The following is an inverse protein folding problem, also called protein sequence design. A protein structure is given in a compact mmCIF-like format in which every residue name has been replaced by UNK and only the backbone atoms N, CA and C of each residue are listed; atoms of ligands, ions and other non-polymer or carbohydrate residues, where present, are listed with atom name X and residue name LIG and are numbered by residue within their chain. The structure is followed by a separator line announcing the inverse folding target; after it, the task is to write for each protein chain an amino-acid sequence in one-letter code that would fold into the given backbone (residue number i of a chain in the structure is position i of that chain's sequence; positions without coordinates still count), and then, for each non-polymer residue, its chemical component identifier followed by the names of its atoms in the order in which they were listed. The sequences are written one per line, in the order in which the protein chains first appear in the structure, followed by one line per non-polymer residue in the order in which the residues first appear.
data_IF_259158093861
#
_entry.id   IF_259158093861
#
_cell.length_a   1.000
_cell.length_b   1.000
_cell.length_c   1.000
_cell.angle_alpha   90.00
_cell.angle_beta   90.00
_cell.angle_gamma   90.00
#
_symmetry.space_group_name_H-M   'P 1'
#
loop_
_entity.id
_entity.type
_entity.pdbx_description
1 polymer ?
#
# COMPACT_ATOMS: atom_id res chain seq x y z
N UNK A 1 12.13 16.10 -29.96
CA UNK A 1 11.71 16.89 -28.08
C UNK A 1 10.20 16.31 -27.90
N UNK A 2 10.74 15.60 -26.52
CA UNK A 2 9.84 14.63 -25.96
C UNK A 2 8.55 15.73 -24.92
N UNK A 3 7.75 15.35 -26.03
CA UNK A 3 6.20 15.38 -25.03
C UNK A 3 5.77 14.25 -24.93
N UNK A 4 6.29 13.57 -23.36
CA UNK A 4 5.26 13.09 -22.89
C UNK A 4 3.87 13.64 -22.12
N UNK A 5 3.02 13.63 -22.67
CA UNK A 5 1.56 14.23 -22.25
C UNK A 5 1.39 13.22 -21.53
N UNK A 6 1.75 13.82 -20.16
CA UNK A 6 0.95 14.08 -18.52
C UNK A 6 -0.58 13.79 -18.73
N UNK A 7 -1.29 12.85 -19.07
CA UNK A 7 -2.27 12.36 -19.17
C UNK A 7 -3.10 12.55 -17.87
N UNK A 8 -4.14 13.86 -18.12
CA UNK A 8 -4.77 14.35 -17.38
C UNK A 8 -5.98 13.99 -16.17
N UNK A 9 -5.88 13.73 -14.78
CA UNK A 9 -6.54 13.01 -14.32
C UNK A 9 -7.52 13.09 -13.99
N UNK A 10 -7.94 13.95 -14.63
CA UNK A 10 -9.92 14.64 -14.94
C UNK A 10 -10.57 14.33 -16.34
N UNK A 11 -11.01 12.90 -16.01
CA UNK A 11 -12.00 12.91 -17.28
C UNK A 11 -12.85 11.52 -17.53
N UNK A 12 -13.64 11.53 -16.93
CA UNK A 12 -15.05 10.51 -17.18
C UNK A 12 -15.59 10.68 -18.70
N UNK A 13 -15.42 9.51 -19.29
CA UNK A 13 -16.40 9.56 -20.67
C UNK A 13 -16.36 8.22 -20.48
N UNK A 14 -17.61 7.76 -20.45
CA UNK A 14 -18.16 6.16 -20.79
C UNK A 14 -17.82 5.41 -22.15
N UNK A 15 -17.58 4.20 -22.29
CA UNK A 15 -17.18 3.75 -23.33
C UNK A 15 -17.59 2.72 -22.79
N UNK A 16 -18.76 2.13 -23.18
CA UNK A 16 -19.41 0.41 -23.09
C UNK A 16 -19.56 -0.25 -24.28
N UNK A 17 -18.41 -0.67 -25.05
CA UNK A 17 -18.37 -1.31 -25.97
C UNK A 17 -17.68 -2.42 -25.97
N UNK A 18 -18.38 -3.60 -26.16
CA UNK A 18 -17.72 -5.01 -27.12
C UNK A 18 -17.37 -5.93 -26.23
N UNK A 19 -18.10 -6.84 -24.95
CA UNK A 19 -17.48 -8.31 -25.05
C UNK A 19 -17.75 -8.95 -26.70
N UNK A 20 -16.63 -8.94 -27.19
CA UNK A 20 -16.88 -10.00 -28.58
C UNK A 20 -15.73 -10.17 -29.07
N UNK A 21 -15.11 -11.06 -28.82
CA UNK A 21 -13.42 -11.46 -28.96
C UNK A 21 -12.27 -11.96 -28.60
N UNK A 22 -13.16 -13.58 -29.07
CA UNK A 22 -11.85 -14.26 -29.03
C UNK A 22 -11.53 -14.98 -27.46
N UNK A 23 -12.28 -15.96 -26.83
CA UNK A 23 -11.55 -17.04 -26.67
C UNK A 23 -10.75 -17.95 -27.76
N UNK A 24 -9.69 -18.19 -27.43
CA UNK A 24 -9.01 -19.61 -27.68
C UNK A 24 -7.49 -19.47 -27.36
N UNK A 25 -7.39 -19.75 -26.03
CA UNK A 25 -6.21 -20.20 -25.28
C UNK A 25 -6.57 -21.65 -24.74
N UNK A 26 -6.23 -23.17 -24.66
CA UNK A 26 -6.58 -23.93 -24.43
C UNK A 26 -5.94 -24.15 -22.96
N UNK A 27 -6.42 -24.73 -21.59
CA UNK A 27 -5.89 -24.91 -20.67
C UNK A 27 -4.99 -26.61 -20.86
N UNK A 28 -3.70 -26.19 -20.62
CA UNK A 28 -3.12 -27.36 -20.39
C UNK A 28 -3.32 -28.15 -18.80
N UNK A 29 -3.66 -29.26 -19.22
CA UNK A 29 -4.20 -30.34 -18.10
C UNK A 29 -3.48 -30.33 -17.18
N UNK A 30 -4.05 -30.30 -16.24
CA UNK A 30 -4.04 -30.21 -14.67
C UNK A 30 -4.43 -31.10 -14.26
N UNK A 31 -4.19 -32.03 -14.09
CA UNK A 31 -5.25 -33.58 -13.61
C UNK A 31 -5.49 -33.19 -12.46
N UNK A 32 -6.83 -33.55 -11.96
CA UNK A 32 -6.86 -33.24 -10.83
C UNK A 32 -6.42 -34.76 -9.99
N UNK A 33 -5.47 -34.68 -9.37
CA UNK A 33 -5.13 -35.24 -7.45
C UNK A 33 -6.20 -35.51 -6.84
N UNK A 34 -7.17 -36.61 -7.61
CA UNK A 34 -8.27 -37.13 -6.35
C UNK A 34 -7.37 -38.44 -6.45
N UNK A 35 -7.44 -38.59 -5.25
CA UNK A 35 -6.66 -39.72 -4.30
C UNK A 35 -5.36 -39.12 -3.24
N UNK A 36 -5.70 -38.97 -2.04
CA UNK A 36 -6.08 -39.80 -1.04
C UNK A 36 -6.10 -38.60 0.62
N UNK A 37 -7.27 -38.43 0.34
CA UNK A 37 -7.71 -38.32 1.56
C UNK A 37 -8.72 -39.11 2.75
N UNK A 38 -7.76 -39.87 3.38
CA UNK A 38 -8.37 -40.76 3.98
C UNK A 38 -9.37 -40.16 5.36
N UNK A 39 -10.54 -41.27 6.10
CA UNK A 39 -11.19 -40.48 6.79
C UNK A 39 -10.65 -39.75 7.86
N UNK A 40 -10.83 -38.58 8.31
CA UNK A 40 -10.47 -37.99 9.29
C UNK A 40 -10.55 -38.56 10.44
N UNK A 41 -9.47 -39.13 11.40
CA UNK A 41 -9.50 -39.54 12.40
C UNK A 41 -10.00 -38.73 13.60
N UNK A 42 -11.21 -38.44 13.80
CA UNK A 42 -11.72 -37.01 15.28
C UNK A 42 -11.21 -37.89 16.83
N UNK A 43 -10.19 -38.97 16.60
CA UNK A 43 -9.70 -39.22 17.61
C UNK A 43 -8.40 -38.89 18.24
N UNK A 44 -7.63 -38.84 17.61
CA UNK A 44 -6.43 -37.65 17.16
C UNK A 44 -6.55 -36.44 18.22
N UNK A 45 -5.85 -36.50 19.67
CA UNK A 45 -6.04 -35.29 20.21
C UNK A 45 -5.12 -33.83 19.53
N UNK A 46 -6.09 -32.72 19.78
CA UNK A 46 -5.29 -31.48 19.07
C UNK A 46 -3.73 -31.15 18.87
N UNK A 47 -2.59 -31.82 19.69
CA UNK A 47 -1.72 -31.42 20.44
C UNK A 47 -0.37 -31.84 19.07
N UNK A 48 -0.83 -32.15 18.00
CA UNK A 48 0.06 -33.21 17.29
C UNK A 48 -0.03 -31.85 15.78
N UNK A 49 -0.80 -31.70 15.27
CA UNK A 49 -1.00 -31.04 14.10
C UNK A 49 -0.39 -29.62 13.80
N UNK A 50 0.59 -28.99 14.95
CA UNK A 50 0.76 -27.85 14.85
C UNK A 50 2.58 -28.20 15.79
N UNK A 51 3.82 -28.80 14.45
CA UNK A 51 4.81 -28.98 15.11
C UNK A 51 5.41 -27.95 15.84
N UNK A 52 6.10 -28.11 16.90
CA UNK A 52 6.55 -27.02 17.71
C UNK A 52 7.31 -26.28 16.82
N UNK A 53 7.28 -24.56 17.42
CA UNK A 53 7.36 -23.53 16.71
C UNK A 53 9.56 -24.01 16.84
N UNK A 54 9.96 -24.22 16.20
CA UNK A 54 11.36 -24.62 16.24
C UNK A 54 12.31 -23.60 16.30
N UNK A 55 12.56 -22.77 16.92
CA UNK A 55 13.38 -21.28 16.09
C UNK A 55 13.34 -20.70 17.54
N UNK A 56 13.41 -20.75 18.54
CA UNK A 56 13.64 -20.04 19.78
C UNK A 56 15.06 -20.66 20.57
N UNK A 57 16.08 -21.03 19.20
CA UNK A 57 17.33 -21.16 20.50
C UNK A 57 17.75 -20.24 19.73
N UNK A 58 18.35 -18.83 20.67
CA UNK A 58 19.33 -17.73 20.17
C UNK A 58 20.32 -18.73 20.68
N UNK A 59 21.04 -19.11 19.43
CA UNK A 59 22.63 -19.44 19.11
C UNK A 59 23.35 -18.17 19.73
N UNK A 60 23.59 -17.90 20.81
CA UNK A 60 24.50 -17.08 21.05
C UNK A 60 25.86 -17.44 20.86
N UNK A 61 26.29 -16.85 19.86
CA UNK A 61 27.79 -17.16 19.68
C UNK A 61 28.85 -17.26 20.78
N UNK A 62 29.46 -18.04 21.13
CA UNK A 62 30.38 -17.70 22.50
C UNK A 62 31.51 -17.29 21.91
N UNK A 63 32.51 -16.15 22.45
CA UNK A 63 33.65 -15.82 22.03
C UNK A 63 33.97 -15.17 21.08
N UNK A 64 32.75 -14.22 20.03
CA UNK A 64 33.27 -13.24 18.81
C UNK A 64 33.26 -11.88 19.19
N UNK A 65 34.58 -11.19 19.12
CA UNK A 65 34.95 -10.15 19.33
C UNK A 65 33.92 -9.25 18.61
N UNK A 66 32.71 -8.52 18.99
CA UNK A 66 31.74 -7.71 18.25
C UNK A 66 32.40 -6.28 18.09
N UNK A 67 33.26 -6.04 16.93
CA UNK A 67 33.37 -5.26 16.59
C UNK A 67 32.32 -4.51 16.32
N UNK A 68 32.29 -3.01 16.91
CA UNK A 68 31.07 -2.28 16.89
C UNK A 68 30.84 -1.91 15.20
N UNK A 69 29.64 -2.09 14.98
CA UNK A 69 29.47 -1.11 13.80
C UNK A 69 29.72 0.37 13.82
N UNK A 70 30.78 0.56 13.02
CA UNK A 70 31.17 1.89 13.09
C UNK A 70 30.09 3.17 12.98
N UNK A 71 29.94 3.90 13.67
CA UNK A 71 28.76 4.91 13.42
C UNK A 71 28.53 6.14 12.19
N UNK A 72 28.36 5.12 11.43
CA UNK A 72 28.34 5.97 10.30
C UNK A 72 26.37 6.31 10.57
N UNK A 73 26.23 7.84 10.86
CA UNK A 73 24.75 8.16 10.47
C UNK A 73 23.86 8.00 9.33
N UNK A 74 23.93 6.52 8.98
CA UNK A 74 22.80 6.01 7.79
C UNK A 74 21.39 6.05 8.58
N UNK A 75 20.56 7.10 7.97
CA UNK A 75 19.20 7.11 7.75
C UNK A 75 18.59 5.69 7.84
N UNK A 76 17.80 5.21 9.02
CA UNK A 76 17.19 3.75 9.10
C UNK A 76 16.27 4.12 8.19
N UNK A 77 15.71 3.31 7.31
CA UNK A 77 14.62 3.11 6.93
C UNK A 77 13.68 2.04 7.57
N UNK A 78 12.93 2.48 7.76
CA UNK A 78 11.68 1.44 8.36
C UNK A 78 10.76 0.71 7.68
N UNK A 79 10.57 -0.40 7.79
CA UNK A 79 9.38 -1.23 6.67
C UNK A 79 8.22 -1.18 7.63
N UNK A 80 7.29 -0.45 7.01
CA UNK A 80 5.88 -0.37 7.78
C UNK A 80 4.58 -0.87 6.79
N UNK A 81 3.56 -1.26 7.20
CA UNK A 81 2.55 -2.05 6.08
C UNK A 81 1.60 -0.67 6.90
N UNK A 82 0.64 0.24 6.36
CA UNK A 82 0.11 1.63 6.29
C UNK A 82 -0.93 1.62 5.50
N UNK A 83 -2.09 2.35 5.90
CA UNK A 83 -3.11 2.50 5.20
C UNK A 83 -3.07 4.55 4.54
N UNK A 84 -3.25 4.64 3.27
CA UNK A 84 -3.28 5.15 2.55
C UNK A 84 -4.28 6.50 3.24
N UNK A 85 -4.19 7.79 3.66
CA UNK A 85 -5.00 8.57 4.32
C UNK A 85 -5.66 9.57 3.39
N UNK A 86 -5.30 9.51 2.46
CA UNK A 86 -6.00 10.81 1.37
C UNK A 86 -6.03 10.19 0.11
N UNK A 87 -6.92 10.63 -0.89
CA UNK A 87 -7.16 9.91 -2.29
C UNK A 87 -5.94 10.79 -3.02
N UNK A 88 -5.61 9.77 -3.83
CA UNK A 88 -4.14 9.99 -4.52
C UNK A 88 -4.16 9.87 -6.42
N UNK A 89 -3.82 10.28 -7.08
CA UNK A 89 -3.62 9.62 -8.79
C UNK A 89 -2.06 10.41 -8.68
N UNK A 90 -1.86 8.60 -9.45
CA UNK A 90 -0.25 8.58 -9.49
C UNK A 90 0.10 9.46 -11.10
N UNK A 91 0.99 10.67 -11.28
CA UNK A 91 1.61 10.98 -12.10
C UNK A 91 1.86 10.43 -13.42
N UNK A 92 2.27 9.06 -13.37
CA UNK A 92 3.50 8.14 -14.70
C UNK A 92 1.61 7.50 -15.21
N UNK A 93 0.69 6.89 -14.33
CA UNK A 93 -0.14 5.43 -15.13
C UNK A 93 -1.47 5.94 -14.87
N UNK A 94 -1.90 7.47 -14.23
CA UNK A 94 -3.26 7.82 -13.69
C UNK A 94 -4.08 6.68 -13.05
N UNK A 95 -3.56 6.02 -12.03
CA UNK A 95 -4.12 5.08 -11.86
C UNK A 95 -4.23 5.64 -10.06
N UNK A 96 -5.79 5.65 -9.84
CA UNK A 96 -6.17 6.29 -8.63
C UNK A 96 -6.29 5.63 -7.55
N UNK A 97 -5.41 6.12 -6.14
CA UNK A 97 -5.88 5.04 -4.95
C UNK A 97 -6.80 5.77 -4.11
N UNK A 98 -7.83 5.41 -3.76
CA UNK A 98 -8.38 5.74 -2.64
C UNK A 98 -8.06 5.65 -1.43
N UNK A 99 -8.18 6.32 -0.33
CA UNK A 99 -8.31 6.58 1.09
C UNK A 99 -8.05 5.34 1.74
N UNK A 100 -7.72 4.65 2.47
CA UNK A 100 -7.89 3.49 3.50
C UNK A 100 -7.19 2.19 2.04
N UNK A 101 -6.44 2.41 1.45
CA UNK A 101 -5.58 1.35 0.49
C UNK A 101 -4.98 1.12 1.32
N UNK A 102 -4.43 -0.34 1.55
CA UNK A 102 -3.34 -1.07 2.21
C UNK A 102 -1.75 -1.32 1.25
N UNK A 103 -0.60 -0.23 1.73
CA UNK A 103 0.45 -0.22 1.43
C UNK A 103 1.48 -1.13 2.69
N UNK A 104 2.54 -1.84 1.55
CA UNK A 104 3.70 -1.82 2.07
C UNK A 104 4.73 -0.37 1.35
N UNK A 105 5.31 0.26 2.96
CA UNK A 105 5.86 1.81 2.54
C UNK A 105 7.07 1.20 3.62
N UNK A 106 8.20 2.17 3.01
CA UNK A 106 9.32 2.41 4.05
C UNK A 106 9.17 3.84 4.77
N UNK A 107 9.77 4.09 5.61
CA UNK A 107 9.39 5.02 6.62
C UNK A 107 10.80 5.60 6.50
N UNK A 108 11.06 7.28 6.84
CA UNK A 108 12.27 7.49 6.39
C UNK A 108 11.96 8.55 7.50
N UNK A 109 13.55 8.75 8.44
CA UNK A 109 13.06 10.25 8.90
C UNK A 109 13.75 11.87 8.45
N UNK A 110 13.39 12.83 8.68
CA UNK A 110 13.48 13.94 7.56
C UNK A 110 14.57 14.23 8.55
N UNK A 111 16.16 14.42 8.48
CA UNK A 111 16.94 15.59 9.71
C UNK A 111 16.59 16.65 9.45
N UNK A 112 16.23 17.71 10.28
CA UNK A 112 16.13 19.52 10.28
C UNK A 112 14.67 19.68 10.09
N UNK A 113 13.56 18.87 10.28
CA UNK A 113 12.59 19.22 10.36
C UNK A 113 11.25 18.51 11.34
N UNK A 114 11.60 19.09 12.55
CA UNK A 114 10.85 18.60 13.76
C UNK A 114 10.26 19.64 14.25
N UNK A 115 8.82 19.62 14.17
CA UNK A 115 7.73 20.24 14.51
C UNK A 115 7.39 20.38 16.14
N UNK A 116 7.51 21.46 17.40
CA UNK A 116 7.09 20.87 18.38
C UNK A 116 7.76 19.57 19.45
N UNK A 117 8.91 19.25 18.56
CA UNK A 117 9.63 18.18 19.33
C UNK A 117 8.90 16.89 18.63
N UNK A 118 8.16 16.64 17.94
CA UNK A 118 7.77 15.54 16.86
C UNK A 118 8.16 15.89 15.69
N UNK A 119 8.69 14.41 15.39
CA UNK A 119 9.64 13.87 14.33
C UNK A 119 8.67 13.89 12.91
N UNK A 120 9.42 14.66 11.82
CA UNK A 120 8.62 14.27 10.20
C UNK A 120 8.88 13.80 9.90
N UNK A 121 8.05 12.47 9.29
CA UNK A 121 8.25 11.30 8.50
C UNK A 121 8.03 11.39 7.31
N UNK A 122 8.84 10.95 5.87
CA UNK A 122 8.61 10.67 4.82
C UNK A 122 8.85 9.18 4.54
N UNK A 123 7.02 8.78 4.05
CA UNK A 123 7.09 7.72 3.61
C UNK A 123 7.43 7.62 2.38
N UNK A 124 7.68 6.53 1.70
CA UNK A 124 7.74 6.06 0.32
C UNK A 124 7.18 4.96 0.30
N UNK A 125 6.15 4.56 -0.70
CA UNK A 125 5.38 3.60 -1.47
C UNK A 125 5.96 3.83 -3.25
N UNK A 126 5.27 2.43 -3.38
CA UNK A 126 5.19 2.06 -4.85
C UNK A 126 3.34 1.90 -4.81
N UNK A 127 3.48 2.88 -6.35
CA UNK A 127 2.18 2.11 -7.22
C UNK A 127 2.11 0.84 -7.67
N UNK A 128 1.08 -0.09 -7.35
CA UNK A 128 0.61 -1.13 -7.25
C UNK A 128 0.62 -1.32 -8.99
N UNK A 129 0.13 -0.43 -9.91
CA UNK A 129 0.13 -0.62 -11.23
C UNK A 129 1.64 0.09 -12.15
N UNK A 130 2.51 0.35 -11.78
CA UNK A 130 3.31 1.12 -12.37
C UNK A 130 4.90 1.13 -11.89
N UNK A 131 4.75 0.81 -10.46
CA UNK A 131 6.02 0.36 -9.65
C UNK A 131 6.32 1.53 -9.05
N UNK A 132 5.96 2.99 -10.16
CA UNK A 132 6.76 4.19 -9.86
C UNK A 132 6.65 4.57 -7.92
N UNK A 133 7.72 5.23 -7.64
CA UNK A 133 8.14 5.44 -6.21
C UNK A 133 6.96 6.74 -6.05
N UNK A 134 6.43 6.87 -4.72
CA UNK A 134 5.42 8.24 -4.56
C UNK A 134 6.08 8.59 -3.07
N UNK A 135 6.23 9.68 -3.08
CA UNK A 135 6.51 10.19 -1.63
C UNK A 135 5.75 11.16 -1.16
N UNK A 136 5.25 11.05 0.36
CA UNK A 136 4.67 11.79 0.82
C UNK A 136 5.22 12.11 2.33
N UNK A 137 5.22 13.20 2.67
CA UNK A 137 5.74 13.84 4.12
C UNK A 137 4.49 13.56 5.36
N UNK A 138 4.88 14.17 5.99
CA UNK A 138 3.79 14.15 7.38
C UNK A 138 3.67 15.35 7.79
N UNK A 139 2.71 16.27 8.05
CA UNK A 139 2.03 17.63 8.02
C UNK A 139 1.96 18.05 10.03
N UNK A 140 2.22 17.91 11.10
CA UNK A 140 2.23 18.01 12.12
C UNK A 140 0.89 19.35 12.47
N UNK A 141 1.51 20.32 11.93
CA UNK A 141 0.64 21.83 12.17
C UNK A 141 -0.34 21.11 11.92
N UNK A 142 -0.94 20.79 10.88
CA UNK A 142 -2.48 20.66 9.79
C UNK A 142 -2.80 18.96 10.33
N UNK A 143 -2.24 18.39 10.65
CA UNK A 143 -2.86 16.83 10.97
C UNK A 143 -3.21 16.01 9.42
N UNK A 144 -2.26 16.65 8.28
CA UNK A 144 -2.17 16.66 6.69
C UNK A 144 -1.12 15.90 6.67
N UNK A 145 -0.81 15.31 4.88
CA UNK A 145 -0.05 14.54 4.36
C UNK A 145 0.27 15.53 3.11
N UNK A 146 1.33 15.75 2.83
CA UNK A 146 1.95 16.31 1.56
C UNK A 146 2.32 15.81 0.67
N UNK A 147 1.77 15.37 -0.34
CA UNK A 147 2.83 15.05 -1.85
C UNK A 147 3.90 15.61 -2.31
N UNK A 148 5.33 14.89 -1.79
CA UNK A 148 6.50 15.32 -2.52
C UNK A 148 6.53 15.11 -3.84
N UNK A 149 6.50 14.10 -4.12
CA UNK A 149 6.69 13.14 -5.07
C UNK A 149 5.84 12.16 -5.95
N UNK A 150 5.65 12.20 -7.31
CA UNK A 150 4.78 10.81 -8.25
C UNK A 150 3.38 10.51 -8.09
N UNK A 151 2.50 11.53 -7.04
CA UNK A 151 1.13 12.09 -7.24
C UNK A 151 0.90 13.13 -7.20
N UNK A 152 -0.51 13.15 -7.51
CA UNK A 152 -1.43 14.28 -6.94
C UNK A 152 -2.99 13.73 -6.19
N UNK A 153 -2.97 14.68 -4.92
CA UNK A 153 -4.06 14.99 -4.52
C UNK A 153 -5.75 14.99 -5.52
N UNK A 154 -6.53 14.27 -4.92
CA UNK A 154 -7.90 14.34 -5.18
C UNK A 154 -8.45 14.77 -4.04
N UNK A 155 -9.00 16.24 -4.10
CA UNK A 155 -9.97 16.78 -3.45
C UNK A 155 -10.96 16.10 -4.03
N UNK A 156 -11.57 15.56 -3.17
CA UNK A 156 -13.03 15.09 -3.06
C UNK A 156 -14.08 16.54 -3.43
N UNK A 157 -15.01 17.12 -4.30
CA UNK A 157 -15.62 18.09 -3.45
C UNK A 157 -16.46 17.67 -2.65
N UNK A 158 -16.13 18.66 -0.93
CA UNK A 158 -17.57 18.10 -0.23
C UNK A 158 -18.86 18.35 -1.02
N UNK A 159 -20.27 17.23 -1.15
CA UNK A 159 -21.25 17.93 -1.82
C UNK A 159 -21.46 19.00 -0.73
N UNK A 160 -22.04 20.22 -1.55
CA UNK A 160 -22.45 21.16 -0.71
C UNK A 160 -23.76 20.73 -0.30
N UNK A 161 -23.52 20.86 1.20
CA UNK A 161 -24.74 20.55 2.26
C UNK A 161 -25.99 20.76 1.64
N UNK A 162 -27.12 19.97 1.89
CA UNK A 162 -28.51 19.34 1.56
C UNK A 162 -29.41 21.00 2.30
N UNK A 163 -28.73 22.18 1.96
CA UNK A 163 -29.75 23.20 2.20
C UNK A 163 -30.17 23.72 0.88
N UNK A 164 -30.03 22.65 -0.76
CA UNK A 164 -30.81 23.19 -1.69
C UNK A 164 -32.26 21.71 -1.67
N UNK A 165 -31.86 20.86 -0.47
CA UNK A 165 -32.78 19.43 -0.90
C UNK A 165 -33.88 20.02 0.25
N UNK A 166 -33.24 20.76 1.10
CA UNK A 166 -34.36 20.77 2.19
C UNK A 166 -35.61 21.83 1.56
N UNK A 167 -34.97 22.69 0.73
CA UNK A 167 -36.54 23.34 -0.30
C UNK A 167 -36.98 22.96 -1.13
N UNK A 168 -37.13 21.65 -1.61
CA UNK A 168 -37.71 20.63 -2.36
C UNK A 168 -38.78 19.93 -1.92
N UNK A 169 -38.87 19.50 -0.70
CA UNK A 169 -39.74 19.03 -0.12
C UNK A 169 -41.67 19.95 -0.05
N UNK A 170 -42.23 19.75 -0.90
CA UNK A 170 -43.81 20.15 -0.89
C UNK A 170 -44.59 20.01 0.46
N UNK A 171 -44.63 21.15 0.38
CA UNK A 171 -46.02 21.53 1.90
C UNK A 171 -46.78 20.45 1.61
#
# INVERSE_FOLDING_TARGET
MVDLMSKPCSGWSTVTESWDGMVRAGPRSIEPRRELMGPIDISMPRRELIGPIEGLEDRVPPGGNKAAPGAGTAQKRRHIRMMLPINICCNKCGNRTNKGTKFNSSMEDVPGEAYAGIQIFRFRFSCGKCAAELVMKSDPENSDFVMEAGASRINEPRPATDEAHLMRRPV
#
